data_IF_965653171413
#
_entry.id   IF_965653171413
#
_cell.length_a   1.000
_cell.length_b   1.000
_cell.length_c   1.000
_cell.angle_alpha   90.00
_cell.angle_beta   90.00
_cell.angle_gamma   90.00
#
_symmetry.space_group_name_H-M   'P 1'
#
loop_
_entity.id
_entity.type
_entity.pdbx_description
1 polymer ?
#
# COMPACT_ATOMS: atom_id res chain seq x y z
N UNK A 1 -12.08 7.10 -23.22
CA UNK A 1 -13.12 7.66 -22.32
C UNK A 1 -12.71 6.96 -21.23
N UNK A 2 -12.23 7.91 -20.27
CA UNK A 2 -11.61 7.76 -19.06
C UNK A 2 -12.85 7.43 -17.67
N UNK A 3 -12.60 6.62 -17.36
CA UNK A 3 -13.65 6.43 -15.46
C UNK A 3 -12.26 6.57 -14.40
N UNK A 4 -13.27 8.03 -13.53
CA UNK A 4 -12.95 8.60 -12.18
C UNK A 4 -12.26 7.47 -11.58
N UNK A 5 -10.95 7.62 -11.40
CA UNK A 5 -11.00 7.15 -10.12
C UNK A 5 -11.27 7.08 -9.17
N UNK A 6 -11.40 6.34 -7.97
CA UNK A 6 -12.31 6.30 -6.77
C UNK A 6 -12.34 7.33 -5.96
N UNK A 7 -10.72 7.14 -5.01
CA UNK A 7 -10.49 7.74 -4.31
C UNK A 7 -8.63 7.72 -4.43
N UNK A 8 -8.30 8.15 -5.25
CA UNK A 8 -6.54 8.29 -4.48
C UNK A 8 -6.38 8.67 -3.73
N UNK A 9 -5.63 7.29 -3.06
CA UNK A 9 -4.96 7.37 -1.27
C UNK A 9 -3.22 7.85 -1.14
N UNK A 10 -2.68 6.90 -0.73
CA UNK A 10 -1.31 6.79 -0.92
C UNK A 10 -0.63 6.82 -2.20
N UNK A 11 1.02 7.36 -2.38
CA UNK A 11 1.62 7.24 -3.52
C UNK A 11 3.19 7.59 -3.03
N UNK A 12 3.75 6.58 -3.75
CA UNK A 12 5.15 6.39 -4.15
C UNK A 12 6.10 6.92 -5.38
N UNK A 13 6.82 7.71 -5.27
CA UNK A 13 7.77 7.77 -6.86
C UNK A 13 9.10 6.98 -6.24
N UNK A 14 8.94 5.83 -7.81
CA UNK A 14 9.75 4.99 -8.10
C UNK A 14 11.11 5.81 -8.17
N UNK A 15 12.23 5.23 -8.29
CA UNK A 15 13.58 5.87 -9.08
C UNK A 15 13.42 5.89 -10.38
N UNK A 16 12.94 5.33 -11.47
CA UNK A 16 12.81 5.94 -12.34
C UNK A 16 12.16 7.18 -12.66
N UNK A 17 11.24 7.74 -11.90
CA UNK A 17 10.48 8.81 -11.71
C UNK A 17 9.25 8.67 -12.09
N UNK A 18 8.81 7.18 -12.39
CA UNK A 18 7.63 6.45 -12.21
C UNK A 18 6.65 7.19 -10.92
N UNK A 19 5.11 6.99 -10.89
CA UNK A 19 4.27 7.82 -9.66
C UNK A 19 3.27 6.25 -9.55
N UNK A 20 3.64 5.63 -8.32
CA UNK A 20 2.82 4.09 -8.28
C UNK A 20 2.01 5.03 -6.69
N UNK A 21 1.17 4.55 -7.10
CA UNK A 21 -0.98 4.88 -6.23
C UNK A 21 -1.71 3.65 -5.92
N UNK A 22 -2.45 4.29 -4.82
CA UNK A 22 -3.30 3.36 -4.70
C UNK A 22 -4.62 3.93 -4.71
N UNK A 23 -5.87 3.37 -5.27
CA UNK A 23 -7.18 3.65 -5.86
C UNK A 23 -8.34 2.97 -4.87
N UNK A 24 -8.28 2.68 -3.64
CA UNK A 24 -9.22 2.20 -3.11
C UNK A 24 -10.64 2.97 -3.06
N UNK A 25 -11.87 2.36 -2.49
CA UNK A 25 -12.91 2.75 -2.88
C UNK A 25 -13.48 3.92 -1.09
N UNK A 26 -12.13 4.14 -0.92
CA UNK A 26 -12.55 5.12 0.85
C UNK A 26 -12.93 5.91 0.87
N UNK A 27 -13.35 7.11 0.14
CA UNK A 27 -13.52 8.10 -0.28
C UNK A 27 -15.34 7.87 -0.48
N UNK A 28 -15.71 6.57 -1.08
CA UNK A 28 -17.12 6.18 -1.30
C UNK A 28 -17.60 6.18 0.09
N UNK A 29 -16.98 5.36 0.93
CA UNK A 29 -17.65 4.72 2.30
C UNK A 29 -17.68 5.61 3.04
N UNK A 30 -16.71 6.84 2.52
CA UNK A 30 -16.63 8.35 3.74
C UNK A 30 -17.47 9.38 3.18
N UNK A 31 -18.53 8.81 2.38
CA UNK A 31 -19.25 10.25 2.02
C UNK A 31 -19.52 10.91 0.93
N UNK A 32 -17.91 11.17 0.45
CA UNK A 32 -17.65 12.79 -0.12
C UNK A 32 -16.82 11.93 -1.51
N UNK A 33 -16.94 11.00 -1.89
CA UNK A 33 -17.06 10.43 -3.65
C UNK A 33 -18.41 9.77 -4.30
N UNK A 34 -18.47 9.49 -5.29
CA UNK A 34 -19.81 8.72 -5.83
C UNK A 34 -19.38 7.36 -5.67
N UNK A 35 -20.05 6.78 -6.23
CA UNK A 35 -20.11 5.08 -6.09
C UNK A 35 -18.90 4.80 -7.09
N UNK A 36 -17.93 4.02 -6.67
CA UNK A 36 -17.01 3.43 -7.83
C UNK A 36 -17.24 2.80 -8.93
N UNK A 37 -16.46 3.35 -10.17
CA UNK A 37 -17.06 2.81 -11.30
C UNK A 37 -15.41 1.84 -11.73
N UNK A 38 -14.58 2.11 -10.80
CA UNK A 38 -13.50 1.37 -11.34
C UNK A 38 -13.15 0.23 -9.92
N UNK A 39 -12.41 -0.70 -10.09
CA UNK A 39 -12.05 -2.14 -9.23
C UNK A 39 -11.07 -1.29 -8.57
N UNK A 40 -11.23 -1.35 -7.29
CA UNK A 40 -9.56 -0.94 -6.33
C UNK A 40 -8.46 -1.54 -6.72
N UNK A 41 -7.37 -0.75 -7.03
CA UNK A 41 -6.18 -1.05 -7.88
C UNK A 41 -5.24 -0.58 -7.40
N UNK A 42 -4.31 -0.57 -7.42
CA UNK A 42 -2.85 -0.04 -7.59
C UNK A 42 -2.36 0.40 -9.22
N UNK A 43 -2.42 1.64 -9.42
CA UNK A 43 -1.55 2.06 -10.47
C UNK A 43 -0.21 2.58 -10.55
N UNK A 44 0.41 2.46 -12.10
CA UNK A 44 1.07 3.31 -12.23
C UNK A 44 1.25 4.33 -12.64
N UNK A 45 1.32 5.79 -13.11
CA UNK A 45 1.46 6.55 -13.79
C UNK A 45 2.88 7.27 -14.18
N UNK A 46 2.94 7.34 -15.60
CA UNK A 46 4.90 7.40 -16.80
C UNK A 46 4.57 8.35 -16.89
N UNK A 47 5.33 10.37 -16.18
CA UNK A 47 5.40 11.12 -16.55
C UNK A 47 5.92 11.14 -18.35
N UNK A 48 6.87 10.49 -18.00
CA UNK A 48 7.80 10.72 -19.62
C UNK A 48 6.44 10.20 -20.98
N UNK A 49 5.63 8.79 -20.83
CA UNK A 49 4.42 8.67 -21.73
C UNK A 49 3.38 9.57 -21.26
N UNK A 50 3.25 9.77 -20.23
CA UNK A 50 1.67 10.66 -19.55
C UNK A 50 1.06 9.20 -19.61
N UNK A 51 1.87 7.91 -19.72
CA UNK A 51 0.41 6.62 -19.53
C UNK A 51 0.28 6.90 -18.23
N UNK A 52 -1.27 5.93 -17.79
CA UNK A 52 -1.94 5.36 -16.68
C UNK A 52 -1.59 4.02 -16.71
N UNK A 53 -1.44 2.77 -16.47
CA UNK A 53 -1.99 1.65 -15.88
C UNK A 53 -2.05 1.06 -14.44
N UNK A 54 -2.89 0.21 -14.32
CA UNK A 54 -3.41 -0.16 -13.33
C UNK A 54 -2.61 -1.72 -13.11
N UNK A 55 -2.17 -2.31 -11.95
CA UNK A 55 -0.88 -3.05 -12.52
C UNK A 55 -0.84 -4.58 -11.11
N UNK A 56 -2.08 -4.48 -10.46
CA UNK A 56 -2.69 -5.17 -9.55
C UNK A 56 -3.89 -4.38 -8.83
N UNK A 57 -4.97 -5.49 -8.79
CA UNK A 57 -6.08 -5.21 -7.59
C UNK A 57 -6.22 -6.24 -6.61
N UNK A 58 -6.09 -5.69 -5.38
CA UNK A 58 -6.08 -5.49 -3.90
C UNK A 58 -7.58 -5.00 -3.22
N UNK A 59 -8.14 -5.83 -2.37
CA UNK A 59 -9.25 -5.38 -1.67
C UNK A 59 -9.74 -4.02 -1.66
N UNK A 60 -8.66 -3.65 -0.67
CA UNK A 60 -8.28 -1.86 -0.43
C UNK A 60 -7.15 -1.44 -0.57
N UNK A 61 -6.74 -1.09 -1.34
CA UNK A 61 -5.00 -0.78 -1.70
C UNK A 61 -4.78 0.71 -0.69
N UNK A 62 -4.06 0.31 0.44
CA UNK A 62 -3.89 1.54 1.09
C UNK A 62 -2.26 2.34 0.93
N UNK A 63 -1.88 2.17 1.89
CA UNK A 63 -0.04 2.40 1.85
C UNK A 63 0.58 1.33 0.85
N UNK A 64 2.05 2.17 0.51
CA UNK A 64 2.71 1.66 -1.10
C UNK A 64 4.15 1.82 -0.91
N UNK A 65 4.80 0.77 -0.60
CA UNK A 65 6.39 1.40 -0.62
C UNK A 65 7.30 0.05 -1.48
N UNK A 66 8.19 0.81 -1.60
CA UNK A 66 9.11 -0.58 -2.71
C UNK A 66 10.80 -0.98 -1.21
N UNK A 67 10.72 -1.71 -1.87
CA UNK A 67 12.36 -2.16 -0.69
C UNK A 67 13.14 -1.41 -1.68
N UNK A 68 14.26 -1.65 -0.76
CA UNK A 68 15.63 -0.77 -0.89
C UNK A 68 16.03 -0.81 -2.09
N UNK A 69 16.05 -1.98 -2.89
CA UNK A 69 16.42 -2.47 -4.27
C UNK A 69 15.84 -2.44 -5.20
N UNK A 70 14.63 -1.93 -4.78
CA UNK A 70 12.89 -1.90 -5.47
C UNK A 70 12.78 -3.31 -6.62
N UNK A 71 13.40 -3.99 -5.88
CA UNK A 71 12.52 -5.74 -6.64
C UNK A 71 11.54 -5.83 -6.09
N UNK A 72 10.76 -5.50 -4.78
CA UNK A 72 9.28 -5.84 -4.26
C UNK A 72 8.88 -4.78 -4.24
N UNK A 73 7.79 -4.50 -4.16
CA UNK A 73 6.80 -3.80 -3.79
C UNK A 73 5.96 -4.31 -2.79
N UNK A 74 5.46 -3.63 -1.45
CA UNK A 74 4.96 -3.58 -0.59
C UNK A 74 3.51 -2.99 -0.72
N UNK A 75 2.47 -3.63 -0.92
CA UNK A 75 0.84 -3.03 -0.40
C UNK A 75 0.31 -3.51 0.60
N UNK A 76 -0.12 -2.16 1.13
CA UNK A 76 -0.88 -2.76 2.47
C UNK A 76 -2.52 -2.78 1.83
N UNK A 77 -3.43 -3.88 2.52
CA UNK A 77 -4.89 -4.31 2.02
C UNK A 77 -5.43 -3.65 3.56
N UNK A 78 -6.67 -3.14 3.25
CA UNK A 78 -7.48 -2.37 4.72
C UNK A 78 -8.82 -3.08 4.40
N UNK A 79 -8.73 -4.02 3.96
CA UNK A 79 -10.29 -4.45 3.50
C UNK A 79 -10.94 -4.56 4.64
N UNK A 80 -10.76 -5.15 6.08
CA UNK A 80 -11.14 -5.04 6.97
C UNK A 80 -12.30 -4.14 7.36
N UNK A 81 -11.82 -2.85 7.40
CA UNK A 81 -12.59 -1.75 7.11
C UNK A 81 -13.30 -0.91 6.29
N UNK A 82 -14.67 -1.07 6.35
CA UNK A 82 -15.46 -0.53 5.36
C UNK A 82 -16.45 0.67 6.07
N UNK A 83 -15.54 2.01 6.13
CA UNK A 83 -16.31 3.44 6.54
C UNK A 83 -16.41 2.94 8.10
N UNK A 84 -17.58 2.16 8.75
CA UNK A 84 -18.06 2.77 10.27
C UNK A 84 -17.89 1.14 10.26
N UNK A 85 -18.05 0.29 9.22
CA UNK A 85 -18.22 -1.38 9.15
C UNK A 85 -17.08 -1.86 9.50
N UNK A 86 -16.33 -2.60 10.48
CA UNK A 86 -15.44 -3.64 11.03
C UNK A 86 -15.96 -5.28 10.05
N UNK A 87 -15.18 -6.14 9.57
CA UNK A 87 -15.33 -7.13 9.12
C UNK A 87 -14.14 -7.75 9.34
N UNK A 88 -14.02 -8.89 10.29
CA UNK A 88 -12.51 -9.44 10.93
C UNK A 88 -12.47 -10.73 10.44
N UNK A 89 -13.46 -10.96 9.08
CA UNK A 89 -12.96 -12.01 8.03
C UNK A 89 -11.77 -11.62 6.98
N UNK A 90 -12.08 -10.44 6.95
CA UNK A 90 -11.51 -9.65 5.60
C UNK A 90 -9.99 -8.90 5.77
N UNK A 91 -9.08 -9.15 4.79
CA UNK A 91 -8.05 -8.68 4.74
C UNK A 91 -7.45 -7.45 5.77
N UNK A 92 -6.33 -7.64 6.61
CA UNK A 92 -5.68 -6.72 7.37
C UNK A 92 -4.28 -7.02 7.06
N UNK A 93 -4.00 -6.96 6.24
CA UNK A 93 -2.66 -7.29 5.77
C UNK A 93 -1.75 -6.45 4.20
N UNK A 94 -0.55 -7.18 4.86
CA UNK A 94 0.52 -6.59 4.44
C UNK A 94 1.06 -7.33 2.66
N UNK A 95 0.89 -7.55 1.70
CA UNK A 95 0.98 -7.90 0.43
C UNK A 95 2.78 -7.60 -0.09
N UNK A 96 3.09 -8.67 -0.87
CA UNK A 96 4.14 -8.06 -1.77
C UNK A 96 3.79 -8.75 -2.74
N UNK A 97 4.51 -8.20 -3.51
CA UNK A 97 4.69 -8.77 -5.18
C UNK A 97 6.47 -8.39 -5.78
N UNK A 98 6.86 -9.12 -6.75
CA UNK A 98 7.57 -9.31 -7.39
C UNK A 98 7.70 -8.05 -8.52
N UNK A 99 8.63 -7.04 -8.77
CA UNK A 99 9.06 -6.16 -9.89
C UNK A 99 9.53 -6.46 -10.91
N UNK A 100 8.53 -7.55 -11.85
CA UNK A 100 9.38 -7.50 -13.27
C UNK A 100 9.11 -7.11 -14.53
N UNK A 101 9.93 -7.15 -15.42
CA UNK A 101 9.22 -6.70 -16.89
C UNK A 101 8.96 -7.69 -17.51
N UNK A 102 8.03 -7.06 -18.59
CA UNK A 102 7.51 -7.56 -19.63
C UNK A 102 7.04 -6.70 -20.89
N UNK A 103 8.12 -6.97 -22.25
CA UNK A 103 7.83 -6.29 -23.11
C UNK A 103 7.80 -4.68 -23.06
N UNK A 104 8.88 -4.64 -21.89
CA UNK A 104 9.46 -3.26 -21.60
C UNK A 104 8.57 -2.46 -20.74
N UNK A 105 7.79 -2.74 -20.20
CA UNK A 105 6.99 -2.13 -19.03
C UNK A 105 7.08 -3.23 -17.69
N UNK A 106 6.79 -2.70 -16.80
CA UNK A 106 6.78 -3.42 -15.28
C UNK A 106 5.70 -3.80 -15.03
N UNK A 107 5.65 -4.87 -14.40
CA UNK A 107 4.36 -5.63 -13.91
C UNK A 107 4.78 -5.99 -12.42
N UNK A 108 3.60 -6.49 -11.57
CA UNK A 108 3.69 -7.14 -10.52
C UNK A 108 3.37 -8.52 -10.63
N UNK A 109 3.70 -9.16 -10.43
CA UNK A 109 4.14 -10.77 -9.86
C UNK A 109 4.25 -11.50 -8.72
N UNK A 110 3.91 -12.72 -8.29
CA UNK A 110 3.72 -13.43 -7.32
C UNK A 110 3.70 -13.03 -6.29
N UNK A 111 2.41 -12.03 -6.20
CA UNK A 111 1.68 -11.86 -4.92
C UNK A 111 1.84 -12.67 -4.08
N UNK A 112 1.96 -12.27 -2.78
CA UNK A 112 1.90 -13.39 -1.08
C UNK A 112 1.53 -12.39 -0.39
N UNK A 113 1.23 -12.92 0.42
CA UNK A 113 0.78 -12.57 2.23
C UNK A 113 2.53 -12.05 2.89
N UNK A 114 2.93 -11.03 2.86
CA UNK A 114 3.81 -10.65 3.75
C UNK A 114 3.51 -10.75 5.24
N UNK A 115 2.68 -10.37 5.32
CA UNK A 115 2.68 -9.80 6.97
C UNK A 115 1.11 -9.57 7.43
N UNK A 116 0.38 -9.81 8.35
CA UNK A 116 -0.58 -9.17 9.05
C UNK A 116 -0.50 -8.13 10.04
N UNK A 117 -0.78 -7.45 9.96
CA UNK A 117 -1.16 -6.57 11.49
C UNK A 117 -1.19 -7.33 12.60
N UNK A 118 -0.70 -6.93 13.43
CA UNK A 118 -1.09 -7.45 14.46
C UNK A 118 -1.58 -7.01 15.80
N UNK A 119 -2.37 -5.44 15.25
CA UNK A 119 -3.40 -4.85 15.81
C UNK A 119 -4.33 -3.72 14.75
N UNK A 120 -5.63 -4.03 14.53
CA UNK A 120 -6.36 -3.63 13.66
C UNK A 120 -5.83 -3.60 12.60
N UNK A 121 -5.48 -2.55 11.25
CA UNK A 121 -4.72 -2.64 9.99
C UNK A 121 -4.01 -1.85 9.52
N UNK A 122 -3.57 -2.29 8.61
CA UNK A 122 -2.09 -1.58 8.30
C UNK A 122 -1.95 -0.73 7.54
N UNK A 123 -2.07 0.37 7.26
CA UNK A 123 -2.63 1.69 6.72
C UNK A 123 -1.00 2.33 6.24
N UNK A 124 -0.70 3.47 6.28
CA UNK A 124 0.43 3.97 5.56
C UNK A 124 1.88 3.02 6.31
N UNK A 125 2.93 2.70 4.81
CA UNK A 125 3.69 1.35 5.12
C UNK A 125 5.07 2.45 4.34
N UNK A 126 5.91 1.76 5.23
CA UNK A 126 7.17 2.75 4.69
C UNK A 126 8.64 0.94 5.15
N UNK A 127 9.53 1.12 4.28
CA UNK A 127 10.74 0.35 4.40
C UNK A 127 12.08 1.04 4.29
N UNK A 128 12.27 0.89 5.42
CA UNK A 128 14.35 1.41 6.06
C UNK A 128 15.03 0.52 5.10
N UNK A 129 16.26 0.98 5.16
CA UNK A 129 17.42 0.78 4.40
C UNK A 129 18.23 -0.68 4.75
N UNK A 130 17.81 -1.19 5.62
CA UNK A 130 18.04 -3.19 5.75
C UNK A 130 16.69 -3.62 5.41
N UNK A 131 15.72 -2.88 5.04
CA UNK A 131 14.66 -4.03 4.24
C UNK A 131 13.74 -4.21 5.48
N UNK A 132 13.83 -3.77 6.66
CA UNK A 132 12.63 -3.67 7.56
C UNK A 132 11.01 -3.01 6.69
N UNK A 133 10.44 -3.43 7.26
CA UNK A 133 8.64 -3.06 7.00
C UNK A 133 8.31 -2.56 7.92
N UNK A 134 7.76 -1.38 8.21
CA UNK A 134 6.90 -0.57 8.69
C UNK A 134 5.63 0.01 8.23
N UNK A 135 4.96 -0.54 9.13
CA UNK A 135 3.53 0.18 8.75
C UNK A 135 2.58 0.83 10.04
N UNK A 136 2.05 1.77 10.03
CA UNK A 136 0.85 2.31 10.96
C UNK A 136 -0.08 1.48 11.31
N UNK A 137 -0.52 1.06 12.59
CA UNK A 137 -1.87 -0.02 12.62
C UNK A 137 -2.22 0.79 13.74
N UNK A 138 -3.28 -0.27 14.56
CA UNK A 138 -4.04 0.21 15.38
C UNK A 138 -3.49 0.26 16.97
N UNK A 139 -2.18 0.04 17.01
CA UNK A 139 -1.85 0.17 18.29
C UNK A 139 -0.50 1.33 18.31
N UNK A 140 -0.04 1.51 17.12
CA UNK A 140 1.14 2.55 16.65
C UNK A 140 1.74 1.87 15.98
N UNK A 141 3.19 1.65 14.90
CA UNK A 141 3.78 1.29 14.43
C UNK A 141 4.15 -0.29 14.56
N UNK A 142 3.91 -1.30 13.57
CA UNK A 142 4.55 -2.33 13.71
C UNK A 142 5.45 -2.55 12.79
N UNK A 143 6.65 -3.72 12.78
CA UNK A 143 7.80 -3.49 11.94
C UNK A 143 7.85 -4.92 12.05
N UNK A 144 8.35 -5.50 10.89
CA UNK A 144 8.54 -6.68 10.30
C UNK A 144 10.14 -6.59 9.64
N UNK A 145 10.58 -7.52 9.59
CA UNK A 145 11.87 -8.13 9.40
C UNK A 145 11.42 -8.13 7.68
N UNK A 146 12.75 -8.11 6.84
CA UNK A 146 12.37 -7.95 5.28
C UNK A 146 11.87 -9.73 4.97
N UNK A 147 11.72 -10.65 5.77
CA UNK A 147 10.91 -12.28 5.39
C UNK A 147 9.57 -12.26 6.32
N UNK A 148 9.21 -11.10 6.43
CA UNK A 148 7.61 -10.61 6.86
C UNK A 148 7.77 -11.13 9.00
N UNK A 149 8.68 -11.32 9.66
CA UNK A 149 8.64 -11.53 11.06
C UNK A 149 8.17 -10.54 11.50
N UNK A 150 7.36 -10.37 12.35
CA UNK A 150 7.42 -9.14 13.65
C UNK A 150 8.30 -8.85 14.74
N UNK A 151 9.37 -7.95 14.65
CA UNK A 151 10.58 -7.33 15.18
C UNK A 151 9.85 -7.15 16.22
N UNK A 152 8.90 -6.20 16.48
CA UNK A 152 8.36 -5.04 17.16
C UNK A 152 7.42 -4.43 16.95
N UNK A 153 7.02 -3.63 17.99
CA UNK A 153 6.12 -2.75 17.53
C UNK A 153 6.76 -0.89 18.47
N UNK A 154 6.38 0.14 17.92
CA UNK A 154 6.38 1.66 18.31
C UNK A 154 4.66 1.75 18.91
N UNK A 155 4.69 1.72 20.08
CA UNK A 155 3.22 1.59 21.07
C UNK A 155 2.97 3.21 20.88
N UNK A 156 1.70 3.20 20.00
CA UNK A 156 1.21 4.82 20.39
C UNK A 156 -0.05 5.20 20.74
N UNK A 157 -0.54 5.20 21.68
CA UNK A 157 -2.11 5.13 22.01
C UNK A 157 -3.04 6.00 20.87
N UNK A 158 -3.72 5.43 20.73
CA UNK A 158 -5.31 5.66 19.46
C UNK A 158 -4.67 5.13 17.67
N UNK A 159 -3.38 4.37 17.65
CA UNK A 159 -2.60 4.29 16.14
C UNK A 159 -2.24 4.70 15.57
N UNK A 160 -2.02 5.03 13.86
CA UNK A 160 -0.92 5.39 13.53
C UNK A 160 -1.47 5.38 11.91
N UNK A 161 -1.93 6.25 11.55
CA UNK A 161 -2.29 5.84 10.32
C UNK A 161 -1.37 6.01 9.27
N UNK A 162 -0.24 7.20 9.24
CA UNK A 162 0.49 7.47 8.46
C UNK A 162 1.88 7.63 8.88
N UNK A 163 3.61 7.77 8.44
CA UNK A 163 4.61 8.01 9.14
C UNK A 163 5.71 8.31 7.96
N UNK A 164 6.44 8.97 8.06
CA UNK A 164 7.95 8.99 6.85
C UNK A 164 9.42 9.04 7.64
N UNK A 165 10.02 8.37 7.25
CA UNK A 165 11.63 8.96 7.80
C UNK A 165 11.84 10.00 7.88
N UNK A 166 12.76 10.48 8.59
CA UNK A 166 13.64 12.06 8.26
C UNK A 166 14.69 11.70 7.56
N UNK A 167 15.22 12.95 7.06
CA UNK A 167 16.64 12.85 6.03
C UNK A 167 17.52 12.58 6.78
N UNK A 168 17.87 11.67 7.81
CA UNK A 168 18.99 10.38 7.93
C UNK A 168 17.99 9.40 7.92
N UNK A 169 17.33 8.92 7.40
CA UNK A 169 17.25 7.54 6.60
C UNK A 169 17.33 6.75 7.40
N UNK A 170 16.71 6.82 8.76
CA UNK A 170 16.38 6.21 9.41
C UNK A 170 14.47 6.16 9.80
#
# INVERSE_FOLDING_TARGET
MGRPFNSINDVVVHRDGSIWFTDPSHGHDQGYRPKPSLPNAVYRYDPATKSVRAVAEIGRPNGICFSPDYTTVYVTDTDQVHGQSVDYSRAASIYAFDVIQRHGQPFLANRRLFALADTGIPDGIKCDTLGNVYSGCGDGINVWSPGGVLLGKIIIPGGVASFCFGSKGV
#
